data_IF_154413580003
#
_entry.id   IF_154413580003
#
_cell.length_a   1.000
_cell.length_b   1.000
_cell.length_c   1.000
_cell.angle_alpha   90.00
_cell.angle_beta   90.00
_cell.angle_gamma   90.00
#
_symmetry.space_group_name_H-M   'P 1'
#
loop_
_entity.id
_entity.type
_entity.pdbx_description
1 polymer ?
#
# COMPACT_ATOMS: atom_id res chain seq x y z
N UNK A 1 34.26 6.06 -7.40
CA UNK A 1 33.25 6.78 -7.16
C UNK A 1 31.24 6.42 -6.93
N UNK A 2 30.97 6.69 -5.99
CA UNK A 2 29.42 6.68 -5.21
C UNK A 2 28.82 5.84 -7.09
N UNK A 3 27.97 5.04 -6.47
CA UNK A 3 26.19 5.04 -7.09
C UNK A 3 25.80 4.97 -5.78
N UNK A 4 25.06 5.67 -5.27
CA UNK A 4 23.70 6.09 -5.03
C UNK A 4 22.77 4.89 -5.51
N UNK A 5 22.62 3.92 -4.38
CA UNK A 5 21.29 3.12 -4.53
C UNK A 5 20.02 4.09 -4.15
N UNK A 6 19.50 4.56 -5.28
CA UNK A 6 18.61 5.92 -4.93
C UNK A 6 17.24 5.01 -5.25
N UNK A 7 16.09 4.36 -4.14
CA UNK A 7 14.77 4.84 -4.03
C UNK A 7 14.44 3.60 -4.74
N UNK A 8 14.32 2.66 -4.58
CA UNK A 8 13.21 1.56 -4.79
C UNK A 8 11.97 1.53 -3.90
N UNK A 9 11.03 1.49 -4.07
CA UNK A 9 9.63 1.74 -3.28
C UNK A 9 9.95 0.77 -2.80
N UNK A 10 10.06 0.50 -1.53
CA UNK A 10 10.21 -0.73 -0.41
C UNK A 10 8.76 -1.34 -0.27
N UNK A 11 8.65 -2.03 -1.09
CA UNK A 11 7.70 -3.31 -1.13
C UNK A 11 7.58 -3.96 0.18
N UNK A 12 6.66 -3.74 1.43
CA UNK A 12 6.41 -4.68 2.42
C UNK A 12 6.70 -6.05 2.11
N UNK A 13 6.46 -6.85 0.52
CA UNK A 13 7.33 -8.32 0.58
C UNK A 13 8.44 -8.55 0.25
N UNK A 14 8.98 -7.46 0.01
CA UNK A 14 10.47 -7.52 -0.52
C UNK A 14 11.20 -7.05 0.95
N UNK A 15 11.00 -5.94 1.92
CA UNK A 15 11.47 -5.39 2.45
C UNK A 15 11.37 -6.08 3.78
N UNK A 16 10.15 -6.43 4.46
CA UNK A 16 9.55 -7.23 5.54
C UNK A 16 9.88 -8.44 5.64
N UNK A 17 10.39 -9.49 4.86
CA UNK A 17 11.32 -10.57 5.25
C UNK A 17 12.65 -10.16 5.13
N UNK A 18 13.20 -8.98 4.40
CA UNK A 18 14.73 -8.19 4.31
C UNK A 18 14.87 -7.63 5.95
N UNK A 19 13.66 -7.39 6.12
CA UNK A 19 13.95 -6.48 8.03
C UNK A 19 13.73 -7.51 9.10
N UNK A 20 13.48 -8.73 9.08
CA UNK A 20 13.35 -9.77 9.78
C UNK A 20 12.20 -10.11 9.98
N UNK A 21 10.87 -9.60 9.66
CA UNK A 21 9.30 -9.63 9.46
C UNK A 21 8.66 -10.36 8.67
N UNK A 22 8.95 -11.67 9.01
CA UNK A 22 8.52 -13.10 8.35
C UNK A 22 6.85 -12.77 8.03
N UNK A 23 6.48 -12.85 7.01
CA UNK A 23 4.87 -13.06 6.34
C UNK A 23 4.37 -14.10 6.65
N UNK A 24 3.84 -14.28 7.99
CA UNK A 24 2.45 -15.82 8.45
C UNK A 24 1.63 -16.20 7.13
N UNK A 25 1.37 -15.23 6.50
CA UNK A 25 -0.17 -15.37 5.27
C UNK A 25 0.36 -14.65 4.10
N UNK A 26 0.09 -15.56 2.89
CA UNK A 26 0.35 -14.96 1.92
C UNK A 26 -0.73 -13.67 1.27
N UNK A 27 0.17 -12.75 0.40
CA UNK A 27 -0.53 -11.43 0.56
C UNK A 27 -1.66 -12.09 -0.70
N UNK A 28 -2.93 -10.76 0.30
CA UNK A 28 -4.45 -10.86 -0.65
C UNK A 28 -4.90 -9.61 -1.71
N UNK A 29 -5.01 -9.19 -2.77
CA UNK A 29 -5.82 -8.10 -3.15
C UNK A 29 -7.10 -8.17 -3.03
N UNK A 30 -7.46 -7.20 -2.60
CA UNK A 30 -9.15 -6.60 -2.25
C UNK A 30 -9.53 -5.43 -2.38
N UNK A 31 -10.55 -4.98 -2.73
CA UNK A 31 -10.96 -3.48 -3.29
C UNK A 31 -12.41 -3.37 -2.16
N UNK A 32 -11.72 -2.40 -1.39
CA UNK A 32 -13.03 -1.81 -0.26
C UNK A 32 -13.31 -1.21 -0.69
N UNK A 33 -15.14 -0.68 -0.42
CA UNK A 33 -15.97 0.38 -1.23
C UNK A 33 -15.81 1.11 -0.09
N UNK A 34 -16.20 2.46 -0.27
CA UNK A 34 -16.49 3.66 0.82
C UNK A 34 -17.84 4.29 -0.06
N UNK A 35 -18.59 5.04 0.67
CA UNK A 35 -19.67 5.81 0.53
C UNK A 35 -19.36 6.10 -0.92
N UNK A 36 -18.18 6.95 -1.15
CA UNK A 36 -17.74 7.87 -2.83
C UNK A 36 -16.97 7.34 -3.20
N UNK A 37 -15.81 6.09 -2.53
CA UNK A 37 -15.01 6.01 -3.55
C UNK A 37 -14.36 4.34 -3.26
N UNK A 38 -13.59 3.83 -4.13
CA UNK A 38 -13.24 2.38 -3.87
C UNK A 38 -11.40 2.52 -4.22
N UNK A 39 -11.25 1.76 -2.86
CA UNK A 39 -9.63 1.27 -2.88
C UNK A 39 -9.21 0.16 -2.94
N UNK A 40 -8.40 -0.48 -4.44
CA UNK A 40 -7.33 -1.39 -4.47
C UNK A 40 -6.38 -1.51 -3.54
N UNK A 41 -6.45 -2.45 -2.33
CA UNK A 41 -5.37 -2.28 -1.54
C UNK A 41 -4.54 -3.92 -1.54
N UNK A 42 -3.35 -4.42 -0.52
CA UNK A 42 -3.38 -5.51 -0.11
C UNK A 42 -3.06 -6.07 1.27
N UNK A 43 -3.83 -6.99 1.49
CA UNK A 43 -3.76 -7.26 2.86
C UNK A 43 -2.52 -8.16 2.88
N UNK A 44 -2.10 -8.15 4.57
CA UNK A 44 -0.91 -9.69 4.67
C UNK A 44 -0.78 -9.68 5.76
N UNK A 45 -0.37 -10.44 6.74
CA UNK A 45 -0.05 -10.52 7.93
C UNK A 45 1.52 -10.84 8.30
N UNK A 46 1.80 -10.23 9.06
CA UNK A 46 3.44 -9.85 9.55
C UNK A 46 3.57 -10.61 10.64
N UNK A 47 4.61 -11.21 11.29
CA UNK A 47 5.06 -11.46 12.73
C UNK A 47 6.05 -11.95 13.18
N UNK A 48 6.49 -11.61 14.20
CA UNK A 48 7.59 -12.66 15.13
C UNK A 48 7.47 -13.42 16.44
N UNK A 49 7.57 -13.85 17.00
CA UNK A 49 7.32 -14.36 17.78
C UNK A 49 5.90 -14.89 18.20
N UNK A 50 5.21 -13.98 19.62
CA UNK A 50 3.96 -14.32 19.63
C UNK A 50 3.20 -12.38 19.13
N UNK A 51 3.95 -11.96 18.24
CA UNK A 51 3.71 -10.48 17.61
C UNK A 51 2.68 -11.13 16.32
N UNK A 52 1.50 -10.84 16.13
CA UNK A 52 0.73 -11.08 14.80
C UNK A 52 0.39 -9.42 14.27
N UNK A 53 0.44 -9.18 13.24
CA UNK A 53 0.41 -7.67 12.65
C UNK A 53 -0.23 -7.58 11.07
N UNK A 54 -1.63 -7.49 11.71
CA UNK A 54 -2.38 -7.85 10.06
C UNK A 54 -1.87 -6.07 9.34
N UNK A 55 -2.00 -5.88 8.14
CA UNK A 55 -1.52 -5.04 7.44
C UNK A 55 -2.19 -4.49 6.27
N UNK A 56 -2.80 -3.96 6.02
CA UNK A 56 -3.45 -3.08 4.89
C UNK A 56 -2.46 -2.19 4.31
N UNK A 57 -2.24 -2.33 3.14
CA UNK A 57 -1.18 -1.09 2.43
C UNK A 57 -1.39 -1.02 0.68
N UNK A 58 -1.48 -0.02 -0.05
CA UNK A 58 -1.65 0.42 -1.35
C UNK A 58 -0.14 1.44 -1.33
N UNK A 59 -0.22 1.23 -2.93
CA UNK A 59 1.20 2.05 -3.41
C UNK A 59 0.57 3.31 -4.17
N UNK A 60 1.00 5.01 -4.53
CA UNK A 60 0.41 5.36 -5.00
C UNK A 60 1.58 5.78 -6.21
N UNK A 61 1.19 5.84 -7.67
CA UNK A 61 2.57 6.16 -7.90
C UNK A 61 2.51 7.27 -9.21
N UNK A 62 2.77 8.71 -9.23
CA UNK A 62 2.30 9.80 -9.75
C UNK A 62 0.94 9.56 -9.61
N UNK A 63 -0.16 9.61 -10.49
CA UNK A 63 -1.36 9.61 -10.58
C UNK A 63 -2.33 8.74 -10.28
N UNK A 64 -1.97 7.17 -10.30
CA UNK A 64 -2.61 6.38 -10.11
C UNK A 64 -2.16 5.74 -8.77
N UNK A 65 -3.72 4.89 -8.32
CA UNK A 65 -3.30 4.05 -7.37
C UNK A 65 -3.33 2.74 -8.09
N UNK A 66 -1.69 2.38 -8.24
CA UNK A 66 -0.95 1.21 -8.86
C UNK A 66 -2.02 -0.02 -8.93
N UNK A 67 -3.32 -0.29 -9.70
CA UNK A 67 -3.95 -1.38 -9.11
C UNK A 67 -3.02 -2.89 -9.72
N UNK A 68 -2.78 -2.95 -8.77
CA UNK A 68 -2.07 -4.54 -8.40
C UNK A 68 -2.13 -5.85 -9.58
N UNK A 69 -1.43 -5.87 -10.87
CA UNK A 69 -1.55 -6.31 -11.68
C UNK A 69 -0.94 -6.01 -12.79
N UNK A 70 -1.11 -6.70 -14.05
CA UNK A 70 -0.19 -6.31 -15.31
C UNK A 70 -0.04 -4.32 -15.64
N UNK A 71 -0.52 -3.75 -15.10
CA UNK A 71 -0.85 -2.21 -15.39
C UNK A 71 0.47 -1.79 -14.51
N UNK A 72 0.73 -2.01 -13.02
CA UNK A 72 1.53 -1.92 -11.86
C UNK A 72 3.03 -2.05 -12.83
N UNK A 73 3.03 -3.76 -13.03
CA UNK A 73 4.21 -3.52 -14.14
C UNK A 73 4.89 -2.98 -15.10
N UNK A 74 3.59 -2.50 -15.88
CA UNK A 74 3.81 -1.48 -17.19
C UNK A 74 4.05 -0.42 -16.81
N UNK A 75 3.61 0.28 -15.84
CA UNK A 75 3.67 1.44 -15.01
C UNK A 75 5.48 1.69 -14.52
N UNK A 76 5.73 0.54 -13.87
CA UNK A 76 7.05 0.62 -13.28
C UNK A 76 8.62 0.31 -14.95
N UNK A 77 7.91 -0.49 -15.42
CA UNK A 77 8.73 -0.43 -16.88
C UNK A 77 9.01 0.83 -17.39
N UNK A 78 7.66 1.31 -17.96
CA UNK A 78 7.97 2.57 -18.64
C UNK A 78 8.62 3.62 -17.66
N UNK A 79 8.48 4.16 -16.39
CA UNK A 79 9.15 4.69 -15.65
C UNK A 79 10.43 4.69 -15.60
N UNK A 80 10.56 3.00 -15.77
CA UNK A 80 12.23 2.76 -15.51
C UNK A 80 12.88 3.00 -16.59
N UNK A 81 12.91 3.10 -17.69
CA UNK A 81 13.05 3.45 -19.02
C UNK A 81 13.30 4.61 -19.36
N UNK A 82 12.21 5.69 -18.96
CA UNK A 82 12.00 6.99 -19.45
C UNK A 82 12.86 7.86 -18.28
N UNK A 83 13.71 7.28 -17.17
CA UNK A 83 14.78 7.55 -16.16
C UNK A 83 13.84 8.66 -15.00
N UNK A 84 12.53 8.92 -15.08
CA UNK A 84 11.63 9.34 -14.61
C UNK A 84 10.94 8.00 -13.46
N UNK A 85 11.73 8.85 -12.07
CA UNK A 85 10.73 7.87 -11.26
C UNK A 85 9.81 8.91 -10.67
N UNK A 86 8.75 9.15 -10.99
CA UNK A 86 7.28 9.75 -10.22
C UNK A 86 7.18 9.40 -8.97
N UNK A 87 7.27 10.74 -7.94
CA UNK A 87 6.96 10.80 -6.69
C UNK A 87 6.01 9.55 -6.28
N UNK A 88 5.89 8.71 -5.78
CA UNK A 88 6.04 7.23 -5.30
C UNK A 88 5.38 6.85 -3.65
N UNK A 89 3.75 7.03 -3.51
CA UNK A 89 3.71 6.94 -1.72
C UNK A 89 3.35 5.46 -1.20
N UNK A 90 3.48 4.86 -0.68
CA UNK A 90 3.15 4.04 0.55
C UNK A 90 2.08 4.23 1.46
N UNK A 91 1.38 4.03 1.52
CA UNK A 91 0.31 4.21 2.10
C UNK A 91 0.09 3.06 3.15
N UNK A 92 0.23 2.65 4.23
CA UNK A 92 0.07 1.45 5.22
C UNK A 92 -0.77 2.13 6.61
N UNK A 93 -1.84 0.78 6.69
CA UNK A 93 -2.47 0.63 8.04
C UNK A 93 -2.14 -0.87 8.52
N UNK A 94 -2.02 -0.38 9.69
CA UNK A 94 -1.63 -1.92 10.76
C UNK A 94 -1.88 -1.60 11.85
N UNK A 95 -2.54 -3.08 12.52
CA UNK A 95 -2.98 -3.46 14.25
C UNK A 95 -1.98 -4.52 14.78
N UNK A 96 -1.56 -4.80 15.65
CA UNK A 96 -0.99 -5.64 16.48
C UNK A 96 -2.23 -6.65 16.63
N UNK A 97 -3.03 -7.61 16.74
CA UNK A 97 -3.96 -8.46 16.95
C UNK A 97 -4.00 -10.04 16.59
N UNK A 98 -4.23 -10.75 17.52
CA UNK A 98 -4.34 -12.18 16.86
C UNK A 98 -5.65 -12.67 16.04
N UNK A 99 -6.46 -11.94 15.96
CA UNK A 99 -7.79 -12.07 15.26
C UNK A 99 -7.79 -11.12 13.87
N UNK A 100 -7.07 -11.48 12.86
CA UNK A 100 -6.74 -10.55 11.74
C UNK A 100 -8.26 -10.72 11.00
N UNK A 101 -9.29 -11.11 11.58
CA UNK A 101 -10.41 -10.65 10.96
C UNK A 101 -10.84 -9.11 11.46
N UNK A 102 -11.35 -9.20 12.97
CA UNK A 102 -11.62 -7.52 13.68
C UNK A 102 -10.39 -6.60 13.58
N UNK A 103 -9.34 -7.45 13.28
CA UNK A 103 -8.18 -6.17 12.76
C UNK A 103 -8.51 -5.56 11.30
N UNK A 104 -8.75 -6.47 10.35
CA UNK A 104 -8.94 -5.73 8.73
C UNK A 104 -10.27 -4.92 9.33
N UNK A 105 -11.53 -5.85 9.82
CA UNK A 105 -12.41 -4.55 9.96
C UNK A 105 -12.17 -3.40 10.75
N UNK A 106 -11.59 -3.32 11.82
CA UNK A 106 -11.34 -2.20 12.41
C UNK A 106 -10.57 -0.92 11.46
N UNK A 107 -9.74 -1.41 10.47
CA UNK A 107 -8.61 -0.86 9.73
C UNK A 107 -9.59 -0.17 8.62
N UNK A 108 -10.85 -0.96 8.17
CA UNK A 108 -11.72 -0.40 7.06
C UNK A 108 -12.27 0.64 8.05
N UNK A 109 -12.99 0.60 9.28
CA UNK A 109 -13.32 1.67 9.70
C UNK A 109 -12.47 2.93 9.80
N UNK A 110 -11.37 3.00 10.42
CA UNK A 110 -10.71 3.80 10.42
C UNK A 110 -10.42 4.12 8.72
N UNK A 111 -10.15 3.26 7.54
CA UNK A 111 -9.89 4.19 6.83
C UNK A 111 -11.05 4.88 5.91
N UNK A 112 -12.22 4.40 6.34
CA UNK A 112 -13.21 5.64 6.25
C UNK A 112 -12.83 6.87 6.95
N UNK A 113 -12.90 6.42 7.75
CA UNK A 113 -12.61 8.08 8.90
C UNK A 113 -12.18 8.75 8.52
N UNK A 114 -10.76 8.16 8.42
CA UNK A 114 -9.28 9.10 7.92
C UNK A 114 -9.96 9.76 6.43
N UNK A 115 -10.74 8.93 5.05
CA UNK A 115 -10.88 9.88 3.88
C UNK A 115 -11.68 10.37 3.93
N UNK A 116 -13.00 10.50 5.09
CA UNK A 116 -13.90 11.58 5.15
C UNK A 116 -13.38 12.55 5.99
N UNK A 117 -12.60 12.52 6.80
CA UNK A 117 -11.81 13.90 7.27
C UNK A 117 -10.89 14.42 6.46
N UNK A 118 -10.71 14.13 5.50
CA UNK A 118 -9.38 14.82 4.37
C UNK A 118 -10.14 15.45 3.99
N UNK A 119 -8.98 16.20 3.48
CA UNK A 119 -9.13 17.61 2.50
C UNK A 119 -9.63 16.93 1.17
N UNK A 120 -10.28 17.40 -0.13
CA UNK A 120 -10.67 16.43 -0.90
C UNK A 120 -9.42 16.17 -1.79
N UNK A 121 -8.50 16.95 -2.02
CA UNK A 121 -7.42 17.00 -2.93
C UNK A 121 -6.44 16.32 -2.37
N UNK A 122 -6.35 15.79 -0.79
CA UNK A 122 -5.45 15.37 -0.40
C UNK A 122 -5.81 13.73 -0.48
N UNK A 123 -7.15 13.63 -0.46
CA UNK A 123 -8.22 12.25 -0.33
C UNK A 123 -7.70 11.86 -2.09
N UNK A 124 -7.84 13.12 -2.66
CA UNK A 124 -7.98 11.99 -4.36
C UNK A 124 -6.27 11.83 -4.56
N UNK A 125 -5.01 12.05 -3.90
CA UNK A 125 -3.91 12.37 -3.97
C UNK A 125 -3.72 10.77 -3.51
N UNK A 126 -4.02 10.45 -2.18
CA UNK A 126 -3.70 8.88 -1.77
C UNK A 126 -4.83 7.72 -2.31
N UNK A 127 -5.60 8.07 -3.10
CA UNK A 127 -6.55 7.07 -3.59
C UNK A 127 -5.97 7.07 -5.23
N UNK A 128 -4.93 7.87 -5.29
CA UNK A 128 -4.09 7.89 -7.13
C UNK A 128 -5.52 7.86 -7.83
N UNK A 129 -6.33 9.48 -7.75
CA UNK A 129 -7.57 9.90 -8.27
C UNK A 129 -7.29 11.52 -9.00
N UNK A 130 -5.70 11.71 -8.96
CA UNK A 130 -5.62 12.71 -9.47
C UNK A 130 -5.23 12.43 -11.34
N UNK A 131 -6.44 13.69 -11.80
CA UNK A 131 -6.08 13.32 -13.58
C UNK A 131 -4.81 14.66 -13.30
N UNK A 132 -3.94 14.70 -14.41
CA UNK A 132 -3.00 15.30 -14.80
C UNK A 132 -3.70 16.18 -15.89
#
# INVERSE_FOLDING_TARGET
GRRNQGMDIHRPEICYPAQGLALRRDTREEVVSFERDRLALKRLVAGTGARNEPISYWLVIGHDVASFGYGHRIALLKYGLTGHVPDGMLIRVSSIDDDESAAFAAQDVFLRDMLDAMAPDFRRRILGLEQG
#
